data_IF_891207479397
#
_entry.id   IF_891207479397
#
_cell.length_a   1.000
_cell.length_b   1.000
_cell.length_c   1.000
_cell.angle_alpha   90.00
_cell.angle_beta   90.00
_cell.angle_gamma   90.00
#
_symmetry.space_group_name_H-M   'P 1'
#
loop_
_entity.id
_entity.type
_entity.pdbx_description
1 polymer ?
#
# COMPACT_ATOMS: atom_id res chain seq x y z
N UNK A 1 -15.10 -82.09 3.76
CA UNK A 1 -15.99 -81.29 3.41
C UNK A 1 -15.48 -79.96 3.80
N UNK A 2 -15.01 -78.86 2.36
CA UNK A 2 -13.97 -77.93 2.51
C UNK A 2 -15.15 -76.75 2.11
N UNK A 3 -15.63 -75.80 3.03
CA UNK A 3 -16.27 -75.16 2.85
C UNK A 3 -14.87 -73.76 2.05
N UNK A 4 -15.34 -73.56 1.47
CA UNK A 4 -14.78 -72.34 0.45
C UNK A 4 -15.79 -71.28 0.73
N UNK A 5 -15.25 -70.30 1.35
CA UNK A 5 -15.59 -68.63 1.54
C UNK A 5 -15.16 -67.73 0.62
N UNK A 6 -16.33 -67.63 -0.22
CA UNK A 6 -15.90 -66.74 -1.53
C UNK A 6 -15.68 -65.20 -1.51
N UNK A 7 -14.92 -64.60 -1.09
CA UNK A 7 -14.45 -63.46 -1.05
C UNK A 7 -14.56 -62.83 -1.90
N UNK A 8 -15.49 -61.90 -2.24
CA UNK A 8 -16.01 -60.98 -2.93
C UNK A 8 -15.33 -59.57 -3.48
N UNK A 9 -14.49 -59.40 -4.34
CA UNK A 9 -13.59 -58.46 -4.12
C UNK A 9 -14.86 -57.33 -5.11
N UNK A 10 -15.21 -56.47 -4.73
CA UNK A 10 -15.96 -54.83 -4.88
C UNK A 10 -14.62 -54.04 -5.66
N UNK A 11 -14.53 -54.15 -6.52
CA UNK A 11 -13.38 -53.11 -7.42
C UNK A 11 -14.99 -51.78 -7.27
N UNK A 12 -14.94 -50.95 -6.16
CA UNK A 12 -14.86 -49.75 -6.34
C UNK A 12 -14.18 -49.02 -7.59
N UNK A 13 -14.29 -48.52 -8.67
CA UNK A 13 -13.73 -47.72 -9.24
C UNK A 13 -13.74 -46.44 -8.71
N UNK A 14 -13.11 -45.91 -8.76
CA UNK A 14 -12.71 -44.02 -7.89
C UNK A 14 -13.21 -43.57 -9.61
N UNK A 15 -14.24 -42.88 -8.68
CA UNK A 15 -14.51 -41.72 -9.97
C UNK A 15 -13.82 -40.28 -9.13
N UNK A 16 -12.58 -40.13 -9.59
CA UNK A 16 -11.97 -38.98 -9.20
C UNK A 16 -12.40 -37.45 -9.81
N UNK A 17 -13.41 -37.26 -9.14
CA UNK A 17 -13.95 -35.65 -9.18
C UNK A 17 -12.65 -34.82 -9.11
N UNK A 18 -11.97 -34.70 -9.88
CA UNK A 18 -10.99 -33.33 -9.97
C UNK A 18 -11.26 -32.62 -10.27
N UNK A 19 -11.93 -31.40 -9.57
CA UNK A 19 -12.09 -30.42 -9.82
C UNK A 19 -11.20 -28.91 -9.58
N UNK A 20 -10.26 -29.68 -11.00
CA UNK A 20 -9.96 -28.55 -11.72
C UNK A 20 -10.26 -26.59 -11.41
N UNK A 21 -10.00 -26.47 -10.30
CA UNK A 21 -10.52 -25.07 -10.20
C UNK A 21 -9.53 -24.37 -10.97
N UNK A 22 -9.07 -23.79 -12.31
CA UNK A 22 -8.98 -23.04 -12.39
C UNK A 22 -8.63 -21.55 -12.21
N UNK A 23 -8.14 -21.13 -11.57
CA UNK A 23 -7.33 -20.12 -11.26
C UNK A 23 -6.71 -19.26 -12.36
N UNK A 24 -7.71 -18.54 -13.27
CA UNK A 24 -7.34 -17.78 -14.20
C UNK A 24 -6.14 -16.28 -13.42
N UNK A 25 -4.94 -17.14 -13.46
CA UNK A 25 -3.68 -16.08 -13.26
C UNK A 25 -3.94 -14.84 -14.21
N UNK A 26 -4.94 -13.97 -13.84
CA UNK A 26 -5.53 -12.90 -14.13
C UNK A 26 -3.51 -12.24 -13.99
N UNK A 27 -2.94 -11.95 -15.05
CA UNK A 27 -1.97 -11.25 -15.27
C UNK A 27 -1.63 -9.98 -14.39
N UNK A 28 -1.59 -9.86 -13.17
CA UNK A 28 -0.99 -8.75 -12.34
C UNK A 28 0.17 -8.02 -12.69
N UNK A 29 0.12 -7.01 -13.48
CA UNK A 29 1.46 -6.13 -13.81
C UNK A 29 2.94 -6.97 -12.54
N UNK A 30 3.54 -7.86 -12.88
CA UNK A 30 4.95 -8.39 -12.45
C UNK A 30 5.61 -6.88 -12.14
N UNK A 31 5.49 -6.34 -10.80
CA UNK A 31 6.50 -5.36 -10.37
C UNK A 31 7.74 -6.09 -9.74
N UNK A 32 8.71 -5.21 -11.12
CA UNK A 32 10.07 -5.44 -10.74
C UNK A 32 10.72 -4.45 -10.28
N UNK A 33 11.59 -4.78 -9.05
CA UNK A 33 11.91 -3.98 -8.46
C UNK A 33 12.37 -2.48 -8.56
N UNK A 34 12.15 -1.31 -7.34
CA UNK A 34 12.81 0.18 -7.60
C UNK A 34 12.60 0.30 -6.11
N UNK A 35 13.17 1.68 -5.96
CA UNK A 35 13.08 2.68 -4.84
C UNK A 35 11.83 3.10 -5.07
N UNK A 36 10.98 3.51 -3.78
CA UNK A 36 9.71 4.23 -4.25
C UNK A 36 10.03 5.56 -4.76
N UNK A 37 9.68 6.36 -5.47
CA UNK A 37 9.48 7.60 -6.27
C UNK A 37 8.80 8.06 -5.99
N UNK A 38 8.54 10.04 -5.58
CA UNK A 38 7.38 10.45 -6.11
C UNK A 38 5.88 10.70 -6.61
N UNK A 39 7.24 10.58 -7.95
CA UNK A 39 5.93 9.88 -9.44
C UNK A 39 5.60 8.99 -8.92
N UNK A 40 5.76 7.82 -8.51
CA UNK A 40 5.09 6.59 -7.90
C UNK A 40 3.99 6.90 -7.21
N UNK A 41 4.08 7.50 -6.11
CA UNK A 41 3.82 8.02 -4.74
C UNK A 41 2.22 9.11 -5.27
N UNK A 42 2.04 9.54 -5.99
CA UNK A 42 1.42 10.14 -6.68
C UNK A 42 0.67 9.60 -7.73
N UNK A 43 1.18 8.88 -8.34
CA UNK A 43 0.34 8.09 -9.35
C UNK A 43 -0.59 6.81 -8.82
N UNK A 44 -0.48 6.61 -7.92
CA UNK A 44 -1.24 5.46 -6.96
C UNK A 44 -2.57 6.40 -5.80
N UNK A 45 -2.87 7.76 -6.30
CA UNK A 45 -3.39 8.70 -5.79
C UNK A 45 -4.37 9.24 -6.74
N UNK A 46 -5.78 9.71 -6.50
CA UNK A 46 -6.72 10.54 -7.01
C UNK A 46 -6.24 11.98 -7.06
N UNK A 47 -5.81 12.37 -5.79
CA UNK A 47 -5.98 13.65 -4.83
C UNK A 47 -4.62 13.52 -4.28
N UNK A 48 -3.67 14.78 -4.26
CA UNK A 48 -2.88 14.63 -2.89
C UNK A 48 -3.41 14.83 -1.70
N UNK A 49 -2.87 13.70 -0.79
CA UNK A 49 -3.34 13.33 0.51
C UNK A 49 -4.69 12.08 0.25
N UNK A 50 -5.11 11.45 -0.90
CA UNK A 50 -6.31 10.74 -1.20
C UNK A 50 -5.47 9.43 -1.02
N UNK A 51 -5.92 8.71 -0.08
CA UNK A 51 -5.51 7.06 0.68
C UNK A 51 -5.35 6.34 -1.00
N UNK A 52 -3.83 5.60 -0.95
CA UNK A 52 -3.35 4.93 -2.24
C UNK A 52 -4.17 3.89 -2.81
N UNK A 53 -4.26 3.38 -3.85
CA UNK A 53 -5.09 2.49 -4.45
C UNK A 53 -4.16 1.14 -4.08
N UNK A 54 -4.74 0.16 -4.23
CA UNK A 54 -3.44 -1.13 -3.63
C UNK A 54 -3.22 -1.68 -5.13
N UNK A 55 -1.85 -1.40 -5.44
CA UNK A 55 -1.49 -1.64 -6.57
C UNK A 55 -0.92 -3.46 -7.28
N UNK A 56 -1.32 -4.24 -6.38
CA UNK A 56 -1.01 -5.78 -5.78
C UNK A 56 -2.00 -6.63 -5.56
N UNK A 57 -2.52 -8.02 -6.05
CA UNK A 57 -3.38 -8.61 -5.66
C UNK A 57 -3.35 -9.36 -3.91
N UNK A 58 -4.76 -8.39 -3.60
CA UNK A 58 -5.18 -9.25 -2.32
C UNK A 58 -5.70 -10.36 -2.26
N UNK A 59 -5.83 -11.07 -1.13
CA UNK A 59 -6.44 -12.81 -0.95
C UNK A 59 -7.60 -11.65 -0.37
N UNK A 60 -9.16 -12.81 -1.02
CA UNK A 60 -10.36 -12.38 -0.73
C UNK A 60 -10.63 -12.27 0.84
N UNK A 61 -10.16 -13.31 1.38
CA UNK A 61 -11.04 -13.95 2.83
C UNK A 61 -10.04 -13.47 3.79
N UNK A 62 -8.75 -12.09 3.72
CA UNK A 62 -8.26 -11.82 4.58
C UNK A 62 -9.03 -10.33 5.47
N UNK A 63 -9.88 -10.61 6.10
CA UNK A 63 -10.50 -10.11 7.26
C UNK A 63 -9.87 -9.87 8.47
N UNK A 64 -9.71 -8.47 8.41
CA UNK A 64 -8.90 -8.10 9.47
C UNK A 64 -7.29 -7.77 8.47
N UNK A 65 -6.76 -6.03 8.61
CA UNK A 65 -5.62 -5.78 7.70
C UNK A 65 -4.24 -6.42 8.85
N UNK A 66 -4.29 -7.81 9.54
CA UNK A 66 -3.33 -8.63 9.85
C UNK A 66 -1.98 -9.00 8.50
N UNK A 67 -2.83 -8.97 8.08
CA UNK A 67 -2.05 -9.82 6.64
C UNK A 67 -1.50 -8.74 5.88
N UNK A 68 -2.03 -7.40 5.86
CA UNK A 68 -1.55 -6.67 5.13
C UNK A 68 -0.43 -5.74 6.22
N UNK A 69 -0.35 -5.86 7.26
CA UNK A 69 0.61 -5.59 8.41
C UNK A 69 1.88 -6.58 8.59
N UNK A 70 1.94 -7.40 7.65
CA UNK A 70 2.99 -8.60 7.64
C UNK A 70 4.14 -7.86 6.90
N UNK A 71 3.81 -6.99 5.88
CA UNK A 71 4.82 -5.96 5.11
C UNK A 71 4.28 -5.11 5.40
N UNK A 72 3.34 -4.17 5.73
CA UNK A 72 3.48 -2.60 5.44
C UNK A 72 3.17 -1.98 6.47
N UNK A 73 3.67 -2.63 8.10
CA UNK A 73 3.92 -1.97 9.26
C UNK A 73 5.08 -1.32 9.70
N UNK A 74 5.94 -2.59 9.39
CA UNK A 74 7.81 -1.83 9.03
C UNK A 74 7.84 -1.33 8.11
N UNK A 75 7.57 -1.56 6.51
CA UNK A 75 7.84 -1.56 5.09
C UNK A 75 8.84 -2.39 4.86
N UNK A 76 8.31 -3.70 5.07
CA UNK A 76 9.61 -4.74 4.87
C UNK A 76 10.29 -4.85 3.32
N UNK A 77 10.78 -5.35 3.12
CA UNK A 77 11.12 -6.41 1.69
C UNK A 77 10.48 -7.05 1.41
N UNK A 78 9.89 -7.20 0.08
CA UNK A 78 8.69 -8.43 -0.56
C UNK A 78 9.66 -8.65 -1.92
N UNK A 79 10.32 -10.00 -1.53
CA UNK A 79 11.02 -10.75 -2.43
C UNK A 79 10.49 -11.10 -3.95
N UNK A 80 9.23 -11.25 -3.86
CA UNK A 80 8.61 -11.43 -5.17
C UNK A 80 8.73 -10.18 -6.04
N UNK A 81 8.41 -9.12 -5.40
CA UNK A 81 8.14 -7.70 -6.20
C UNK A 81 9.31 -7.14 -5.97
N UNK A 82 10.31 -7.68 -5.14
CA UNK A 82 11.65 -7.14 -5.11
C UNK A 82 11.87 -5.90 -4.64
N UNK A 83 11.44 -5.32 -3.78
CA UNK A 83 11.00 -4.05 -3.77
C UNK A 83 10.25 -3.78 -2.15
N UNK A 84 10.88 -2.90 -1.77
CA UNK A 84 10.14 -2.44 -0.46
C UNK A 84 8.49 -2.07 -0.51
N UNK A 85 7.80 -2.38 1.04
CA UNK A 85 6.26 -2.43 0.89
C UNK A 85 6.25 -1.03 1.89
N UNK A 86 5.41 0.13 1.54
CA UNK A 86 5.40 1.25 1.68
C UNK A 86 4.82 0.85 3.80
N UNK A 87 5.73 1.74 4.62
CA UNK A 87 5.38 1.65 6.15
C UNK A 87 3.76 2.53 5.86
N UNK A 88 3.02 1.59 6.57
CA UNK A 88 1.59 2.41 7.13
C UNK A 88 1.74 3.78 7.98
N UNK A 89 1.68 5.00 7.84
CA UNK A 89 1.36 5.74 9.21
C UNK A 89 0.33 5.47 10.03
N UNK A 90 -0.40 4.70 10.09
CA UNK A 90 -1.70 4.26 10.94
C UNK A 90 -2.00 2.67 11.07
N UNK A 91 -0.94 2.05 11.48
CA UNK A 91 -0.77 0.77 11.81
C UNK A 91 -1.99 -0.07 12.70
N UNK A 92 -2.65 1.13 13.79
CA UNK A 92 -4.21 0.31 14.21
C UNK A 92 -5.05 0.71 13.29
N UNK A 93 -5.04 1.58 12.13
CA UNK A 93 -6.48 1.03 11.28
C UNK A 93 -6.42 -0.16 10.70
N UNK A 94 -7.00 -1.42 11.28
CA UNK A 94 -6.73 -2.78 10.63
C UNK A 94 -7.45 -2.53 9.54
N UNK A 95 -8.87 -1.84 9.54
CA UNK A 95 -9.59 -2.16 8.32
C UNK A 95 -8.92 -1.80 7.22
N UNK A 96 -8.02 -1.89 6.70
CA UNK A 96 -7.35 -0.83 5.49
C UNK A 96 -7.73 -1.15 4.66
N UNK A 97 -9.27 -2.24 3.86
CA UNK A 97 -10.20 -1.82 2.45
C UNK A 97 -10.53 -0.97 2.81
N UNK A 98 -11.22 -0.67 4.07
CA UNK A 98 -12.37 0.99 3.79
C UNK A 98 -11.99 2.28 3.51
N UNK A 99 -10.36 2.29 3.19
CA UNK A 99 -10.01 3.48 2.67
C UNK A 99 -8.89 2.96 1.23
N UNK A 100 -8.35 1.67 1.54
CA UNK A 100 -6.99 1.75 0.27
C UNK A 100 -8.38 0.05 -0.80
N UNK A 101 -8.14 0.82 -2.05
CA UNK A 101 -9.39 0.04 -2.90
C UNK A 101 -8.49 -0.86 -3.76
N UNK A 102 -8.37 -1.89 -3.92
CA UNK A 102 -7.67 -2.40 -5.23
C UNK A 102 -8.40 -2.46 -6.70
N UNK A 103 -6.94 -2.21 -7.54
CA UNK A 103 -7.22 -1.57 -8.86
C UNK A 103 -7.98 -2.88 -9.73
N UNK A 104 -9.15 -3.01 -10.10
CA UNK A 104 -9.50 -4.79 -10.90
C UNK A 104 -9.50 -3.91 -12.49
N UNK A 105 -9.74 -2.81 -12.93
CA UNK A 105 -9.36 -2.45 -14.51
C UNK A 105 -8.56 -1.10 -14.56
N UNK A 106 -7.84 -1.06 -15.80
CA UNK A 106 -6.98 0.35 -15.97
C UNK A 106 -8.11 0.84 -17.27
N UNK A 107 -9.45 0.04 -17.28
CA UNK A 107 -10.04 1.19 -18.23
C UNK A 107 -10.84 1.62 -17.58
N UNK A 108 -11.30 3.21 -17.80
CA UNK A 108 -12.50 4.14 -17.44
C UNK A 108 -13.50 3.20 -17.95
N UNK A 109 -14.53 3.30 -17.45
CA UNK A 109 -16.34 2.39 -18.79
C UNK A 109 -16.63 4.09 -18.83
N UNK A 110 -16.21 4.98 -18.31
CA UNK A 110 -17.31 6.43 -18.68
C UNK A 110 -16.02 7.19 -18.09
N UNK A 111 -16.41 8.35 -19.23
CA UNK A 111 -15.25 9.87 -19.11
C UNK A 111 -15.35 10.18 -17.59
N UNK A 112 -14.39 10.73 -17.27
CA UNK A 112 -14.23 11.54 -15.73
C UNK A 112 -13.41 12.74 -15.60
N UNK A 113 -13.99 13.68 -15.52
CA UNK A 113 -13.37 14.93 -15.53
C UNK A 113 -12.63 15.47 -14.42
N UNK A 114 -12.55 14.72 -13.16
CA UNK A 114 -12.18 14.91 -12.08
C UNK A 114 -10.27 15.57 -12.48
N UNK A 115 -9.98 16.67 -11.71
CA UNK A 115 -8.72 17.05 -11.87
C UNK A 115 -7.83 16.41 -10.21
N UNK A 116 -8.59 16.57 -9.60
CA UNK A 116 -7.86 16.59 -7.98
C UNK A 116 -7.06 17.44 -7.70
N UNK A 117 -6.76 17.57 -6.28
CA UNK A 117 -5.95 18.54 -6.02
C UNK A 117 -4.25 18.20 -5.86
N UNK A 118 -3.76 18.82 -6.48
CA UNK A 118 -2.40 18.58 -6.74
C UNK A 118 -1.12 18.81 -5.36
N UNK A 119 -0.60 18.51 -5.47
CA UNK A 119 0.81 18.51 -4.21
C UNK A 119 1.60 20.18 -4.54
N UNK A 120 1.39 21.10 -3.59
CA UNK A 120 1.93 22.11 -3.60
C UNK A 120 3.40 21.91 -3.39
N UNK A 121 4.57 21.72 -3.53
CA UNK A 121 5.63 21.53 -3.37
C UNK A 121 6.15 23.10 -2.93
N UNK A 122 6.23 24.53 -3.51
CA UNK A 122 6.38 25.58 -3.13
C UNK A 122 5.91 25.82 -1.85
N UNK A 123 5.29 25.08 -1.01
CA UNK A 123 4.56 24.91 0.79
C UNK A 123 5.74 24.38 2.02
N UNK A 124 6.89 23.80 0.77
CA UNK A 124 7.64 23.56 1.82
C UNK A 124 8.89 24.28 1.62
N UNK A 125 8.93 25.32 0.98
CA UNK A 125 10.13 26.62 1.11
C UNK A 125 10.52 26.82 2.89
N UNK A 126 11.46 26.95 3.25
CA UNK A 126 12.07 27.32 4.40
C UNK A 126 11.35 29.17 4.03
N UNK A 127 11.19 29.81 5.00
CA UNK A 127 10.94 30.78 5.00
C UNK A 127 12.55 31.66 4.65
N UNK A 128 13.60 31.27 6.13
CA UNK A 128 15.07 31.64 5.63
C UNK A 128 15.95 31.13 4.89
N UNK A 129 16.43 30.99 4.60
CA UNK A 129 18.07 30.49 3.91
C UNK A 129 18.35 29.97 5.65
N UNK A 130 18.56 28.30 5.47
CA UNK A 130 19.61 27.80 6.58
C UNK A 130 18.56 27.23 7.33
N UNK A 131 16.80 27.71 7.34
CA UNK A 131 15.69 27.08 8.69
C UNK A 131 15.36 25.63 8.06
N UNK A 132 14.58 24.58 8.74
CA UNK A 132 13.64 23.98 8.01
C UNK A 132 13.08 24.37 7.53
N UNK A 133 12.65 22.97 6.40
CA UNK A 133 11.81 22.83 5.68
C UNK A 133 10.04 22.77 5.90
N UNK A 134 9.72 23.48 5.41
CA UNK A 134 7.84 23.42 5.71
C UNK A 134 7.35 22.14 5.87
N UNK A 135 6.56 22.33 6.20
CA UNK A 135 5.43 20.47 5.88
C UNK A 135 4.43 20.92 4.86
N UNK A 136 4.61 20.53 3.59
CA UNK A 136 3.58 20.98 2.58
C UNK A 136 2.59 20.49 1.96
N UNK A 137 1.75 19.36 3.43
CA UNK A 137 0.53 18.72 3.00
C UNK A 137 -0.24 18.34 4.72
N UNK A 138 -1.53 18.11 4.91
CA UNK A 138 -2.01 17.90 6.09
C UNK A 138 -1.20 17.26 6.53
N UNK A 139 -1.27 17.00 8.29
CA UNK A 139 -0.70 16.09 8.97
C UNK A 139 -2.41 14.79 9.69
N UNK A 140 -3.42 15.17 9.04
CA UNK A 140 -4.68 13.73 9.50
C UNK A 140 -4.23 12.49 8.61
N UNK A 141 -3.92 11.49 9.14
CA UNK A 141 -3.29 10.42 8.55
C UNK A 141 -2.30 9.93 8.01
N UNK A 142 -1.26 10.99 8.39
CA UNK A 142 0.44 10.84 8.20
C UNK A 142 1.09 11.91 9.39
N UNK A 143 0.71 11.56 10.63
CA UNK A 143 1.37 11.74 11.82
C UNK A 143 2.54 10.91 12.16
N UNK A 144 2.76 9.54 11.39
CA UNK A 144 3.85 9.09 11.83
C UNK A 144 4.81 9.46 10.18
N UNK A 145 5.76 10.48 10.66
CA UNK A 145 6.55 11.24 9.56
C UNK A 145 7.89 10.59 9.02
N UNK A 146 7.98 9.39 9.38
CA UNK A 146 9.24 8.42 9.33
C UNK A 146 8.93 7.39 8.23
N UNK A 147 7.35 7.12 8.29
CA UNK A 147 6.62 6.54 7.16
C UNK A 147 6.98 6.34 5.78
N UNK A 148 7.16 8.02 5.54
CA UNK A 148 7.27 8.34 4.32
C UNK A 148 8.91 8.69 4.23
N UNK A 149 9.40 9.38 4.87
CA UNK A 149 10.56 9.71 5.29
C UNK A 149 12.10 9.48 5.45
N UNK A 150 11.89 8.03 6.29
CA UNK A 150 12.88 7.29 6.38
C UNK A 150 12.80 5.52 6.01
N UNK A 151 13.98 5.22 6.00
CA UNK A 151 14.24 4.11 5.62
C UNK A 151 14.03 3.42 3.86
N UNK A 152 14.55 2.36 3.50
CA UNK A 152 14.57 1.99 2.17
C UNK A 152 12.89 1.71 1.73
N UNK A 153 12.03 1.92 2.47
CA UNK A 153 10.51 2.26 2.50
C UNK A 153 9.76 3.37 2.44
N UNK A 154 10.61 4.54 2.76
CA UNK A 154 10.14 6.02 2.21
C UNK A 154 10.32 5.87 0.70
N UNK A 155 10.33 7.37 0.65
CA UNK A 155 9.74 8.07 -1.20
C UNK A 155 11.83 8.89 -0.84
N UNK A 156 12.16 7.76 -1.99
CA UNK A 156 13.62 8.58 -2.33
C UNK A 156 14.00 9.82 -2.24
N UNK A 157 13.02 10.80 -3.10
CA UNK A 157 13.54 12.51 -3.49
C UNK A 157 13.16 12.83 -1.76
N UNK A 158 11.99 12.37 -0.87
CA UNK A 158 12.04 13.32 0.61
C UNK A 158 12.50 12.55 1.56
N UNK A 159 13.35 11.51 1.59
CA UNK A 159 14.24 10.94 2.44
C UNK A 159 14.63 12.26 3.58
N UNK A 160 14.55 12.09 5.09
CA UNK A 160 15.44 13.14 5.76
C UNK A 160 16.74 12.28 6.34
N UNK A 161 17.60 13.29 5.90
CA UNK A 161 19.22 13.34 6.34
C UNK A 161 19.42 12.90 7.61
N UNK A 162 18.38 13.21 8.83
CA UNK A 162 18.60 12.86 9.96
C UNK A 162 16.86 12.33 10.67
N UNK A 163 16.78 10.67 10.43
CA UNK A 163 16.27 9.98 11.14
C UNK A 163 15.83 9.86 12.50
N UNK A 164 16.77 10.43 13.18
CA UNK A 164 17.10 9.54 14.70
C UNK A 164 16.52 10.71 15.47
N UNK A 165 16.24 11.98 14.51
CA UNK A 165 15.10 13.19 15.10
C UNK A 165 13.67 12.68 15.63
N UNK A 166 13.39 12.27 16.85
CA UNK A 166 11.89 11.98 17.04
C UNK A 166 10.51 13.22 17.18
N UNK A 167 11.25 14.30 17.08
CA UNK A 167 10.46 15.31 17.31
C UNK A 167 9.98 16.32 15.83
N UNK A 168 9.59 16.01 14.69
CA UNK A 168 10.14 16.94 13.31
C UNK A 168 9.10 17.80 13.53
N UNK A 169 8.12 17.87 14.41
CA UNK A 169 7.02 19.21 13.81
C UNK A 169 7.86 20.44 15.10
N UNK A 170 8.74 19.74 16.04
CA UNK A 170 9.51 20.99 16.49
C UNK A 170 10.24 21.90 15.75
N UNK A 171 10.74 21.67 14.66
CA UNK A 171 11.51 22.12 13.56
C UNK A 171 10.35 22.27 12.40
N UNK A 172 9.83 21.50 11.77
CA UNK A 172 9.37 21.52 10.57
C UNK A 172 7.64 22.00 11.03
N UNK A 173 6.98 23.33 10.81
CA UNK A 173 6.16 23.46 10.64
C UNK A 173 5.39 23.34 9.64
N UNK A 174 4.23 22.90 9.87
CA UNK A 174 2.73 23.58 8.54
C UNK A 174 2.95 24.69 8.47
N UNK A 175 2.74 25.51 6.46
CA UNK A 175 2.46 26.75 6.74
C UNK A 175 1.50 27.39 7.02
N UNK A 176 1.46 28.59 7.37
CA UNK A 176 0.28 29.29 7.96
C UNK A 176 -0.75 28.39 6.98
N UNK A 177 -2.35 29.04 7.47
CA UNK A 177 -3.26 28.66 6.75
C UNK A 177 -3.67 30.16 5.97
N UNK A 178 -3.90 30.26 4.45
CA UNK A 178 -4.09 31.45 4.13
C UNK A 178 -4.91 31.97 4.94
N UNK A 179 -5.35 33.93 5.65
CA UNK A 179 -6.32 34.20 6.43
C UNK A 179 -7.62 33.91 6.05
N UNK A 180 -8.34 33.64 6.59
CA UNK A 180 -10.08 33.61 6.38
C UNK A 180 -10.39 31.96 6.17
N UNK A 181 -9.72 30.72 6.95
CA UNK A 181 -10.68 29.27 6.95
C UNK A 181 -10.36 29.37 8.50
N UNK A 182 -11.43 29.43 9.32
CA UNK A 182 -11.74 28.87 10.44
C UNK A 182 -13.22 28.76 10.51
#
# INVERSE_FOLDING_TARGET
MRNFVLIVFIVCAGVAVSAAQTSTKKKVKNYKGGERTLTRFYSLRSYDGAPPVIPHPVLRESYGGKNCLQCHQNGDYVPQWQAYAPKTPHPELSSCRQCHVSQVTQRTQVANFFLGKKADRAKSKPALQGQPLLIPHELFMRKDCLSCHAGNHAVKEIRTTHPERLSCQQCHVAPEAPAGQN
#
